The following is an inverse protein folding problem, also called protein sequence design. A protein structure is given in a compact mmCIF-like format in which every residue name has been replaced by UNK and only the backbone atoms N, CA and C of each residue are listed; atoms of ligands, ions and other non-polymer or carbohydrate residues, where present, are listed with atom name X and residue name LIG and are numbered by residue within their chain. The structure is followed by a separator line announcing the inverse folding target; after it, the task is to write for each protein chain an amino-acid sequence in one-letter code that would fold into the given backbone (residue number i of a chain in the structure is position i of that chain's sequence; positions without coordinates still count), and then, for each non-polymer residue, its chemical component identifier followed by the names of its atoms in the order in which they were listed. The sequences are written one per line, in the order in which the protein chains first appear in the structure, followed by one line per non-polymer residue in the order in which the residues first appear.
data_IF_079462169133
#
_entry.id   IF_079462169133
#
_cell.length_a   1.000
_cell.length_b   1.000
_cell.length_c   1.000
_cell.angle_alpha   90.00
_cell.angle_beta   90.00
_cell.angle_gamma   90.00
#
_symmetry.space_group_name_H-M   'P 1'
#
loop_
_entity.id
_entity.type
_entity.pdbx_description
1 polymer ?
#
# COMPACT_ATOMS: atom_id res chain seq x y z
N UNK A 1 16.53 8.60 -7.02
CA UNK A 1 15.21 8.72 -7.22
C UNK A 1 15.83 9.06 -8.93
N UNK A 2 16.37 9.48 -9.53
CA UNK A 2 16.40 9.38 -11.21
C UNK A 2 16.56 8.25 -11.86
N UNK A 3 17.47 7.46 -11.37
CA UNK A 3 18.22 6.02 -11.49
C UNK A 3 16.75 4.91 -11.46
N UNK A 4 15.63 5.21 -10.52
CA UNK A 4 14.59 4.71 -10.39
C UNK A 4 13.48 5.36 -11.37
N UNK A 5 13.62 6.20 -11.29
CA UNK A 5 12.55 7.26 -12.33
C UNK A 5 12.84 6.33 -13.83
N UNK A 6 14.59 6.26 -14.29
CA UNK A 6 14.68 5.89 -16.06
C UNK A 6 14.83 4.33 -15.99
N UNK A 7 14.94 3.57 -15.03
CA UNK A 7 15.49 2.27 -15.24
C UNK A 7 14.43 1.39 -14.56
N UNK A 8 13.62 1.73 -13.43
CA UNK A 8 12.77 1.13 -12.45
C UNK A 8 11.29 1.97 -12.16
N UNK A 9 10.61 2.33 -13.21
CA UNK A 9 9.68 2.78 -12.43
C UNK A 9 9.14 3.08 -11.66
N UNK A 10 8.98 4.04 -10.52
CA UNK A 10 8.01 3.87 -9.51
C UNK A 10 6.45 4.04 -10.13
N UNK A 11 5.43 2.98 -9.69
CA UNK A 11 3.75 3.03 -10.25
C UNK A 11 3.47 4.36 -10.03
N UNK A 12 3.16 5.22 -11.26
CA UNK A 12 2.41 6.84 -11.09
C UNK A 12 1.55 6.40 -9.87
N UNK A 13 0.48 5.86 -9.61
CA UNK A 13 -0.48 5.77 -8.51
C UNK A 13 -0.11 5.66 -7.11
N UNK A 14 1.56 5.82 -6.91
CA UNK A 14 1.87 6.20 -5.71
C UNK A 14 2.32 7.36 -5.58
N UNK A 15 1.99 8.38 -4.58
CA UNK A 15 2.12 9.87 -4.16
C UNK A 15 3.29 9.53 -2.85
N UNK A 16 3.20 8.50 -2.27
CA UNK A 16 4.29 9.20 -1.01
C UNK A 16 5.47 8.38 -1.23
N UNK A 17 6.80 9.66 -0.47
CA UNK A 17 8.05 10.16 -0.59
C UNK A 17 8.31 10.16 -1.77
N UNK A 18 7.43 10.95 -2.93
CA UNK A 18 8.09 10.89 -4.06
C UNK A 18 8.00 12.89 -4.36
N UNK A 19 8.89 13.30 -4.66
CA UNK A 19 9.34 14.84 -5.20
C UNK A 19 8.12 14.84 -6.23
N UNK A 20 7.42 16.15 -6.02
CA UNK A 20 6.19 16.52 -6.42
C UNK A 20 5.02 15.94 -6.31
N UNK A 21 5.11 15.10 -5.43
CA UNK A 21 3.54 14.19 -5.06
C UNK A 21 3.14 14.90 -3.50
N UNK A 22 2.07 14.66 -3.04
CA UNK A 22 1.65 15.11 -2.11
C UNK A 22 0.14 14.27 -1.62
N UNK A 23 0.08 14.79 0.05
CA UNK A 23 -1.41 13.75 0.21
C UNK A 23 -2.42 14.50 -0.49
N UNK A 24 -2.24 15.95 -0.49
CA UNK A 24 -3.20 16.65 -1.61
C UNK A 24 -3.53 16.23 -2.77
N UNK A 25 -2.35 15.91 -3.80
CA UNK A 25 -2.05 15.43 -4.81
C UNK A 25 -3.44 14.04 -5.16
N UNK A 26 -2.91 13.95 -4.61
CA UNK A 26 -3.37 12.10 -4.11
C UNK A 26 -5.26 12.09 -4.12
N UNK A 27 -5.28 13.10 -2.89
CA UNK A 27 -6.41 13.07 -2.29
C UNK A 27 -7.72 14.09 -3.82
N UNK A 28 -6.90 15.01 -4.54
CA UNK A 28 -6.85 15.74 -5.38
C UNK A 28 -7.70 14.88 -6.75
N UNK A 29 -6.80 14.11 -7.03
CA UNK A 29 -7.37 12.95 -8.06
C UNK A 29 -8.32 11.85 -7.25
N UNK A 30 -8.15 11.31 -6.37
CA UNK A 30 -9.43 10.60 -5.88
C UNK A 30 -10.76 11.01 -5.68
N UNK A 31 -10.65 12.21 -5.14
CA UNK A 31 -12.35 13.37 -5.15
C UNK A 31 -12.30 13.84 -6.54
N UNK A 32 -11.42 14.02 -7.82
CA UNK A 32 -11.77 14.14 -8.68
C UNK A 32 -12.69 12.95 -9.65
N UNK A 33 -12.03 11.54 -9.37
CA UNK A 33 -12.87 10.37 -9.95
C UNK A 33 -13.60 10.13 -9.71
N UNK A 34 -13.94 10.39 -8.05
CA UNK A 34 -15.63 9.81 -7.13
C UNK A 34 -16.28 10.87 -7.73
N UNK A 35 -16.19 12.65 -7.75
CA UNK A 35 -16.85 13.03 -7.98
C UNK A 35 -17.65 12.87 -9.84
N UNK A 36 -16.32 12.81 -10.31
CA UNK A 36 -17.09 12.14 -12.17
C UNK A 36 -18.16 11.24 -12.07
N UNK A 37 -18.13 9.76 -11.23
CA UNK A 37 -18.81 8.86 -10.82
C UNK A 37 -20.16 9.24 -10.65
N UNK A 38 -20.26 9.96 -9.79
CA UNK A 38 -20.97 10.32 -9.29
C UNK A 38 -21.95 11.05 -9.74
N UNK A 39 -21.46 11.88 -10.81
CA UNK A 39 -22.18 12.68 -11.28
C UNK A 39 -22.70 12.21 -12.75
N UNK A 40 -22.33 10.94 -13.10
CA UNK A 40 -22.31 10.19 -13.97
C UNK A 40 -23.65 9.00 -13.58
N UNK A 41 -24.24 9.23 -12.23
CA UNK A 41 -25.49 8.57 -11.88
C UNK A 41 -24.66 7.04 -11.29
N UNK A 42 -23.57 6.81 -11.66
CA UNK A 42 -23.03 5.57 -10.49
C UNK A 42 -22.58 5.61 -9.58
N UNK A 43 -22.45 4.74 -8.74
CA UNK A 43 -22.14 4.08 -7.16
C UNK A 43 -20.55 3.70 -7.29
N UNK A 44 -19.24 4.10 -6.92
CA UNK A 44 -18.62 3.79 -6.39
C UNK A 44 -17.87 3.28 -4.89
N UNK A 45 -17.56 1.98 -5.39
CA UNK A 45 -17.24 1.35 -3.80
C UNK A 45 -15.47 1.49 -3.85
N UNK A 46 -14.83 1.72 -2.42
CA UNK A 46 -13.82 1.93 -2.15
C UNK A 46 -13.44 1.17 -1.24
N UNK A 47 -12.30 0.30 -1.36
CA UNK A 47 -11.95 -1.01 -0.24
C UNK A 47 -10.64 0.36 0.10
N UNK A 48 -10.37 0.60 1.65
CA UNK A 48 -9.25 1.24 2.46
C UNK A 48 -8.28 0.01 2.68
N UNK A 49 -7.27 -0.17 2.83
CA UNK A 49 -6.33 -1.15 3.51
C UNK A 49 -5.47 -0.37 3.57
N UNK A 50 -5.12 -1.16 5.41
CA UNK A 50 -4.05 -0.73 6.12
C UNK A 50 -3.21 -2.39 6.33
N UNK A 51 -1.80 -1.70 6.15
CA UNK A 51 -1.05 -2.55 6.70
C UNK A 51 -0.59 -2.51 8.17
N UNK A 52 -0.34 -3.40 8.76
CA UNK A 52 0.21 -4.21 10.11
C UNK A 52 1.59 -3.64 10.02
N UNK A 53 2.04 -2.26 10.67
CA UNK A 53 3.40 -2.37 10.49
C UNK A 53 4.36 -2.25 9.53
N UNK A 54 3.90 -1.73 8.13
CA UNK A 54 4.52 -2.08 6.94
C UNK A 54 6.02 -1.60 6.95
N UNK A 55 6.55 -0.81 7.35
CA UNK A 55 7.71 -0.07 7.38
C UNK A 55 8.55 -1.58 8.20
N UNK A 56 8.42 -2.09 9.74
CA UNK A 56 8.62 -2.76 10.23
C UNK A 56 8.71 -4.50 9.88
N UNK A 57 7.55 -4.61 8.82
CA UNK A 57 7.27 -6.16 8.21
C UNK A 57 8.34 -6.26 7.13
N UNK A 58 9.07 -5.60 6.45
CA UNK A 58 9.26 -5.60 5.37
C UNK A 58 10.80 -6.93 5.78
N UNK A 59 10.62 -7.87 4.90
CA UNK A 59 11.40 -9.11 4.77
C UNK A 59 13.09 -8.67 4.15
N UNK A 60 14.04 -8.35 4.59
CA UNK A 60 15.24 -8.24 4.21
C UNK A 60 15.59 -9.49 2.94
N UNK A 61 15.57 -10.75 3.04
CA UNK A 61 15.80 -11.36 1.90
C UNK A 61 14.51 -11.03 0.80
N UNK A 62 13.40 -10.69 0.80
CA UNK A 62 12.73 -10.33 -0.30
C UNK A 62 12.96 -9.01 -1.07
N UNK A 63 13.50 -8.15 0.10
CA UNK A 63 13.68 -6.87 -0.53
C UNK A 63 15.15 -6.63 -1.54
N UNK A 64 16.00 -7.63 -1.10
CA UNK A 64 16.88 -7.75 -1.73
C UNK A 64 17.12 -8.47 -3.10
N UNK A 65 16.24 -9.18 -3.03
CA UNK A 65 15.15 -10.25 -4.04
C UNK A 65 15.22 -9.01 -5.11
N UNK A 66 14.33 -8.07 -4.83
CA UNK A 66 13.57 -7.32 -5.98
C UNK A 66 14.48 -6.38 -6.47
N UNK A 67 15.83 -5.83 -5.06
CA UNK A 67 17.02 -4.70 -5.64
C UNK A 67 17.76 -5.29 -6.81
N UNK A 68 17.48 -6.77 -6.74
CA UNK A 68 18.51 -7.66 -7.42
C UNK A 68 17.91 -7.54 -9.23
N UNK A 69 16.64 -7.09 -9.45
CA UNK A 69 16.49 -6.85 -10.23
C UNK A 69 16.47 -5.93 -11.16
N UNK A 70 16.55 -4.55 -10.15
CA UNK A 70 16.84 -3.13 -10.56
C UNK A 70 17.90 -2.65 -11.24
N UNK A 71 18.88 -4.14 -11.88
CA UNK A 71 20.12 -3.56 -12.44
C UNK A 71 21.13 -2.91 -12.03
N UNK A 72 21.03 -2.60 -10.76
CA UNK A 72 22.07 -1.79 -9.71
C UNK A 72 23.32 -2.37 -9.91
N UNK A 73 24.36 -1.82 -9.89
CA UNK A 73 25.90 -2.11 -9.75
C UNK A 73 26.03 -3.37 -8.10
N UNK A 74 26.86 -4.20 -8.67
CA UNK A 74 26.88 -5.27 -7.52
C UNK A 74 27.57 -4.51 -6.42
N UNK A 75 28.51 -3.80 -6.33
CA UNK A 75 29.13 -2.76 -5.37
C UNK A 75 28.23 -2.30 -4.31
N UNK A 76 27.21 -1.73 -4.87
CA UNK A 76 26.08 -0.65 -4.48
C UNK A 76 24.96 -2.32 -3.81
N UNK A 77 24.80 -2.90 -4.68
CA UNK A 77 23.86 -4.56 -3.68
C UNK A 77 24.28 -4.86 -2.47
N UNK A 78 25.47 -4.86 -2.98
CA UNK A 78 26.39 -5.15 -1.47
C UNK A 78 26.39 -4.45 -0.33
N UNK A 79 26.64 -2.86 -0.47
CA UNK A 79 26.63 -1.96 0.68
C UNK A 79 24.88 -2.03 0.90
N UNK A 80 23.88 -2.35 0.11
CA UNK A 80 22.67 -2.39 0.66
C UNK A 80 22.22 -3.36 1.57
N UNK A 81 22.83 -4.99 1.30
CA UNK A 81 22.67 -5.88 2.15
C UNK A 81 23.31 -5.91 3.02
N UNK A 82 24.51 -5.18 3.32
CA UNK A 82 25.51 -4.43 4.88
C UNK A 82 24.51 -3.92 5.67
N UNK A 83 23.73 -2.71 4.66
CA UNK A 83 22.91 -1.89 5.23
C UNK A 83 21.50 -2.65 5.91
N UNK A 84 21.18 -3.66 5.43
CA UNK A 84 19.87 -4.37 5.96
C UNK A 84 20.49 -5.31 6.90
N UNK A 85 21.43 -6.31 6.71
CA UNK A 85 21.56 -7.39 7.52
C UNK A 85 22.61 -7.18 8.74
N UNK A 86 22.59 -8.28 9.85
CA UNK A 86 23.07 -8.28 10.52
C UNK A 86 23.31 -7.02 11.48
N UNK A 87 22.19 -6.73 11.10
CA UNK A 87 21.83 -5.36 12.66
C UNK A 87 21.23 -5.34 13.88
N UNK A 88 22.16 -5.22 14.45
CA UNK A 88 21.10 -5.42 16.25
C UNK A 88 20.82 -3.63 16.65
N UNK A 89 19.71 -3.76 17.45
CA UNK A 89 18.99 -2.66 18.67
C UNK A 89 18.90 -2.64 19.59
N UNK A 90 18.90 -2.06 20.36
CA UNK A 90 18.56 -1.56 21.82
C UNK A 90 17.86 -0.22 22.27
N UNK A 91 17.19 0.03 23.14
CA UNK A 91 16.49 1.01 23.86
C UNK A 91 17.35 1.55 24.69
N UNK A 92 17.38 3.24 25.21
CA UNK A 92 18.03 3.50 25.58
C UNK A 92 16.53 4.61 26.85
N UNK A 93 16.52 4.26 27.70
CA UNK A 93 15.27 4.94 28.68
C UNK A 93 16.19 5.78 29.80
N UNK A 94 16.15 7.12 29.71
CA UNK A 94 16.82 7.23 31.17
C UNK A 94 18.17 7.20 31.70
N UNK A 95 19.05 6.90 30.46
CA UNK A 95 20.58 6.60 31.02
C UNK A 95 20.79 5.52 30.55
N UNK A 96 19.37 4.32 31.07
CA UNK A 96 19.77 3.11 30.90
C UNK A 96 19.35 2.18 29.87
N UNK A 97 20.11 1.01 29.52
CA UNK A 97 20.38 0.25 28.45
C UNK A 97 19.35 -0.93 28.53
N UNK A 98 18.79 -1.58 27.42
CA UNK A 98 18.48 -2.54 27.17
C UNK A 98 19.34 -3.49 26.88
N UNK A 99 19.01 -4.76 26.63
CA UNK A 99 20.05 -5.73 25.92
C UNK A 99 19.92 -5.54 24.76
N UNK A 100 20.85 -6.00 23.89
CA UNK A 100 20.81 -5.69 22.00
C UNK A 100 19.76 -7.06 21.76
N UNK A 101 19.25 -6.90 20.89
CA UNK A 101 18.27 -7.89 20.02
C UNK A 101 18.46 -7.58 18.65
N UNK A 102 18.76 -8.38 17.71
CA UNK A 102 18.59 -8.23 16.29
C UNK A 102 17.42 -8.16 15.83
N UNK A 103 17.51 -7.30 14.28
CA UNK A 103 16.77 -6.77 13.37
C UNK A 103 16.91 -7.78 12.03
N UNK A 104 15.25 -8.62 12.64
CA UNK A 104 14.87 -9.31 11.09
C UNK A 104 14.47 -8.92 10.39
N UNK A 105 14.13 -8.28 10.01
CA UNK A 105 12.85 -7.56 9.40
C UNK A 105 12.84 -6.07 9.61
N UNK A 106 12.15 -5.30 8.40
CA UNK A 106 11.89 -3.71 8.39
C UNK A 106 12.70 -2.86 7.72
N UNK A 107 12.73 -1.87 6.73
CA UNK A 107 13.57 -0.85 6.60
C UNK A 107 13.69 0.17 8.12
N UNK A 108 14.94 0.76 8.38
CA UNK A 108 15.06 2.02 8.95
C UNK A 108 14.44 2.92 9.17
N UNK A 109 13.44 3.27 10.04
CA UNK A 109 11.97 4.09 10.33
C UNK A 109 13.45 5.61 10.44
N UNK A 110 12.86 6.55 10.07
CA UNK A 110 13.74 8.13 10.23
C UNK A 110 15.17 8.08 9.46
N UNK A 111 15.57 7.04 8.33
CA UNK A 111 16.79 7.14 7.21
C UNK A 111 16.50 7.70 6.73
N UNK A 112 17.02 8.47 5.79
CA UNK A 112 16.98 8.28 4.03
C UNK A 112 16.79 7.79 3.51
N UNK A 113 17.12 6.35 3.74
CA UNK A 113 17.18 5.12 2.81
C UNK A 113 15.41 4.66 2.63
N UNK A 114 15.44 4.72 3.89
CA UNK A 114 14.04 3.66 4.39
C UNK A 114 12.96 3.82 3.55
N UNK A 115 12.39 4.81 3.62
CA UNK A 115 11.17 5.42 2.51
C UNK A 115 11.60 4.57 0.96
N UNK A 116 12.66 4.73 0.99
CA UNK A 116 13.17 4.92 -1.18
C UNK A 116 12.82 2.96 -0.69
N UNK A 117 13.41 2.53 -0.15
CA UNK A 117 13.39 0.98 0.03
C UNK A 117 11.80 0.50 0.03
N UNK A 118 11.03 0.97 0.80
CA UNK A 118 10.00 0.75 1.21
C UNK A 118 8.90 0.95 -0.16
N UNK A 119 9.59 2.07 -1.20
CA UNK A 119 8.65 2.40 -2.34
C UNK A 119 9.37 1.27 -3.51
N UNK A 120 10.25 0.61 -3.48
CA UNK A 120 11.10 -0.24 -3.67
C UNK A 120 10.25 -1.53 -3.80
N UNK A 121 10.00 -2.01 -2.56
CA UNK A 121 9.30 -3.26 -2.14
C UNK A 121 7.96 -3.17 -2.32
N UNK A 122 7.05 -1.96 -2.02
CA UNK A 122 5.78 -2.16 -2.55
C UNK A 122 5.34 -2.14 -3.12
N UNK A 123 6.25 -1.65 -4.87
CA UNK A 123 6.15 -1.34 -6.31
C UNK A 123 5.21 -1.98 -7.22
N UNK A 124 5.14 -2.82 -6.86
CA UNK A 124 4.48 -4.39 -7.75
C UNK A 124 3.35 -4.75 -7.33
N UNK A 125 2.98 -4.11 -6.13
CA UNK A 125 1.20 -4.02 -5.43
C UNK A 125 0.05 -4.11 -6.46
N UNK A 126 0.83 -3.54 -7.23
CA UNK A 126 -0.74 -2.49 -8.33
C UNK A 126 -0.96 -3.48 -9.25
N UNK A 127 0.34 -5.02 -9.61
CA UNK A 127 0.62 -5.07 -10.94
C UNK A 127 -0.71 -6.34 -11.01
N UNK A 128 -1.10 -6.19 -11.99
CA UNK A 128 -2.36 -7.11 -12.65
C UNK A 128 -3.95 -6.94 -11.92
N UNK A 129 -4.00 -5.21 -11.23
CA UNK A 129 -4.85 -5.29 -10.41
C UNK A 129 -5.95 -4.39 -12.13
N UNK A 130 -7.28 -4.82 -11.92
CA UNK A 130 -8.65 -4.33 -12.93
C UNK A 130 -8.54 -3.10 -12.37
N UNK A 131 -8.98 -2.53 -10.63
CA UNK A 131 -9.43 -1.38 -10.17
C UNK A 131 -8.31 -0.50 -10.21
N UNK A 132 -8.94 0.73 -10.40
CA UNK A 132 -8.45 1.85 -9.68
C UNK A 132 -7.83 1.64 -8.71
N UNK A 133 -6.74 1.90 -8.03
CA UNK A 133 -5.78 2.01 -7.38
C UNK A 133 -5.41 3.74 -6.93
N UNK A 134 -5.01 4.20 -5.89
CA UNK A 134 -4.46 5.29 -4.89
C UNK A 134 -3.70 4.68 -3.98
N UNK A 135 -2.26 4.98 -4.06
CA UNK A 135 -1.29 5.28 -3.26
C UNK A 135 -0.68 6.04 -2.26
N UNK A 136 -0.26 5.94 -1.07
CA UNK A 136 0.32 6.87 -0.18
C UNK A 136 1.38 6.33 0.57
N UNK A 137 2.54 5.94 0.30
CA UNK A 137 3.35 5.04 1.28
C UNK A 137 2.45 3.75 1.10
N UNK A 138 2.54 3.44 2.78
CA UNK A 138 2.11 1.73 2.68
C UNK A 138 0.29 2.26 2.77
N UNK A 139 -0.71 3.41 2.49
CA UNK A 139 -2.04 3.34 2.54
C UNK A 139 -2.38 3.28 1.04
N UNK A 140 -3.47 2.25 1.49
CA UNK A 140 -4.42 1.94 -0.20
C UNK A 140 -5.83 2.21 -0.03
N UNK A 141 -5.93 2.66 -1.54
CA UNK A 141 -7.46 2.74 -1.63
C UNK A 141 -7.49 1.84 -3.04
N UNK A 142 -8.05 1.03 -3.02
CA UNK A 142 -9.05 0.43 -4.24
C UNK A 142 -10.03 0.65 -4.60
N UNK A 143 -10.63 0.75 -5.78
CA UNK A 143 -11.71 1.34 -6.15
C UNK A 143 -12.47 1.03 -7.29
N UNK A 144 -13.88 1.26 -7.88
CA UNK A 144 -14.75 1.55 -8.84
C UNK A 144 -15.60 1.35 -9.44
N UNK A 145 -16.01 2.04 -10.20
CA UNK A 145 -17.68 2.34 -10.74
C UNK A 145 -18.22 0.56 -10.06
N UNK A 146 -19.27 0.81 -9.56
CA UNK A 146 -20.03 -0.85 -9.13
C UNK A 146 -21.62 -0.47 -9.74
N UNK A 147 -21.94 -0.68 -11.15
CA UNK A 147 -23.40 -1.27 -11.86
C UNK A 147 -24.14 -2.42 -11.88
N UNK A 148 -22.96 -3.64 -11.48
CA UNK A 148 -23.48 -4.74 -11.71
C UNK A 148 -22.71 -6.05 -10.65
N UNK A 149 -23.19 -7.02 -10.57
CA UNK A 149 -22.37 -8.27 -9.49
C UNK A 149 -21.33 -8.34 -10.30
N UNK A 150 -21.08 -8.64 -11.18
CA UNK A 150 -19.76 -8.60 -12.39
C UNK A 150 -18.40 -7.37 -11.59
N UNK A 151 -18.94 -6.45 -11.34
CA UNK A 151 -18.56 -5.13 -11.26
C UNK A 151 -17.72 -5.53 -9.59
N UNK A 152 -19.02 -5.91 -9.06
CA UNK A 152 -18.78 -6.24 -6.93
C UNK A 152 -17.02 -7.63 -7.77
N UNK A 153 -17.36 -8.23 -8.41
CA UNK A 153 -16.33 -9.63 -8.51
C UNK A 153 -15.42 -9.37 -8.56
N UNK A 154 -15.16 -8.22 -9.36
CA UNK A 154 -13.53 -8.03 -10.16
C UNK A 154 -12.82 -6.74 -9.18
N UNK A 155 -14.05 -6.17 -8.05
CA UNK A 155 -13.09 -5.73 -6.88
C UNK A 155 -12.49 -7.12 -5.81
N UNK A 156 -13.49 -7.64 -5.52
CA UNK A 156 -12.99 -9.05 -4.87
C UNK A 156 -12.40 -9.09 -5.69
N UNK A 157 -11.88 -10.14 -6.89
CA UNK A 157 -11.05 -10.65 -7.32
C UNK A 157 -9.63 -9.76 -7.18
N UNK A 158 -9.49 -8.53 -7.33
CA UNK A 158 -8.93 -7.83 -6.56
C UNK A 158 -7.97 -7.46 -5.55
N UNK A 159 -8.63 -7.11 -4.54
CA UNK A 159 -8.62 -7.55 -3.16
C UNK A 159 -8.14 -8.96 -2.87
N UNK A 160 -8.27 -10.35 -3.48
CA UNK A 160 -7.86 -11.37 -3.82
C UNK A 160 -6.16 -11.58 -4.10
N UNK A 161 -6.04 -10.73 -5.11
CA UNK A 161 -4.72 -10.85 -5.58
C UNK A 161 -3.80 -10.29 -4.42
N UNK A 162 -4.16 -9.17 -4.11
CA UNK A 162 -3.48 -8.13 -2.62
C UNK A 162 -2.81 -8.95 -2.15
N UNK A 163 -4.07 -9.64 -1.10
CA UNK A 163 -4.10 -10.96 -0.21
C UNK A 163 -3.20 -12.46 -0.74
N UNK A 164 -3.16 -12.25 -2.07
CA UNK A 164 -2.10 -13.35 -2.62
C UNK A 164 -0.85 -12.57 -2.20
N UNK A 165 -0.52 -11.75 -2.96
CA UNK A 165 0.56 -10.46 -2.72
C UNK A 165 1.33 -10.59 -1.44
N UNK A 166 0.49 -10.01 -0.36
CA UNK A 166 0.85 -9.75 0.99
C UNK A 166 1.02 -11.10 1.54
N UNK A 167 0.98 -12.13 0.93
CA UNK A 167 1.44 -13.89 1.50
C UNK A 167 2.76 -14.23 0.55
N UNK A 168 2.62 -13.51 -0.30
CA UNK A 168 4.25 -13.62 -0.98
C UNK A 168 5.29 -12.61 -0.97
N UNK A 169 4.93 -11.41 -0.55
CA UNK A 169 5.96 -10.69 -0.10
C UNK A 169 6.16 -10.56 1.87
N UNK A 170 5.30 -11.73 2.32
CA UNK A 170 5.18 -11.74 4.09
C UNK A 170 4.60 -9.87 4.53
N UNK A 171 3.98 -9.58 3.99
CA UNK A 171 3.05 -8.63 4.11
C UNK A 171 1.80 -9.24 4.81
N UNK A 172 0.85 -8.25 5.99
CA UNK A 172 -0.08 -8.95 7.00
C UNK A 172 -0.99 -7.19 6.63
N UNK A 173 -2.11 -7.46 6.22
CA UNK A 173 -3.26 -6.59 6.20
C UNK A 173 -3.72 -6.49 7.62
N UNK A 174 -4.25 -4.97 8.03
CA UNK A 174 -4.73 -5.43 9.89
C UNK A 174 -6.48 -4.87 8.70
N UNK A 175 -7.17 -6.13 8.62
CA UNK A 175 -8.14 -6.04 8.73
C UNK A 175 -9.50 -5.23 9.51
N UNK A 176 -8.77 -5.42 10.85
CA UNK A 176 -10.04 -4.75 11.51
C UNK A 176 -10.00 -2.88 10.99
N UNK A 177 -8.91 -2.55 10.54
CA UNK A 177 -8.54 -1.10 9.94
C UNK A 177 -8.86 -0.99 8.54
N UNK A 178 -9.37 -1.80 7.50
CA UNK A 178 -9.53 -1.67 6.71
C UNK A 178 -11.08 -1.43 6.76
N UNK A 179 -11.50 -0.86 5.06
CA UNK A 179 -12.84 -0.31 5.45
C UNK A 179 -13.35 -0.22 3.78
N UNK A 180 -14.50 -0.67 3.70
CA UNK A 180 -15.43 -0.40 2.57
C UNK A 180 -16.08 0.82 2.62
N UNK A 181 -16.12 1.95 1.86
CA UNK A 181 -16.86 2.49 1.32
C UNK A 181 -17.52 3.01 0.50
N UNK A 182 -19.03 3.19 0.59
CA UNK A 182 -19.47 3.41 -0.96
C UNK A 182 -19.89 4.38 -1.23
N UNK A 183 -20.11 5.50 -2.39
CA UNK A 183 -20.49 7.11 -3.01
C UNK A 183 -21.63 6.38 -4.14
N UNK A 184 -22.17 6.87 -3.46
CA UNK A 184 -24.07 6.73 -4.59
C UNK A 184 -25.01 7.65 -4.18
N UNK A 185 -25.35 8.27 -5.34
CA UNK A 185 -26.83 8.82 -5.20
C UNK A 185 -28.27 8.27 -5.09
N UNK A 186 -28.11 7.29 -5.51
CA UNK A 186 -29.23 5.95 -4.77
C UNK A 186 -29.46 6.30 -3.46
N UNK A 187 -30.52 6.16 -2.84
CA UNK A 187 -31.53 6.50 -1.98
C UNK A 187 -31.73 5.23 -1.46
N UNK A 188 -30.99 4.64 -0.19
CA UNK A 188 -31.35 3.55 0.54
C UNK A 188 -32.73 2.96 0.93
N UNK A 189 -33.65 2.05 0.68
CA UNK A 189 -35.24 1.52 1.22
C UNK A 189 -35.44 2.35 2.04
N UNK A 190 -34.74 2.84 3.50
CA UNK A 190 -34.65 3.22 4.53
C UNK A 190 -34.37 4.47 4.68
N UNK A 191 -33.93 5.50 3.93
CA UNK A 191 -34.16 7.39 3.49
C UNK A 191 -32.58 7.38 4.40
N UNK A 192 -31.65 6.93 5.07
CA UNK A 192 -30.58 7.56 5.27
C UNK A 192 -29.44 7.61 4.39
N UNK A 193 -28.60 8.38 4.37
CA UNK A 193 -27.01 8.61 3.53
C UNK A 193 -26.58 6.90 3.71
N UNK A 194 -26.83 6.28 2.83
CA UNK A 194 -25.41 5.27 3.12
C UNK A 194 -24.21 5.21 3.13
N UNK A 195 -23.78 5.96 4.33
CA UNK A 195 -22.17 5.61 4.32
C UNK A 195 -22.12 4.39 5.67
N UNK A 196 -22.58 3.17 4.51
CA UNK A 196 -21.56 1.72 5.47
C UNK A 196 -21.05 1.64 5.72
N UNK A 197 -20.06 2.19 6.98
CA UNK A 197 -18.96 2.01 7.60
C UNK A 197 -19.01 0.41 7.65
N UNK A 198 -18.77 -0.91 6.85
CA UNK A 198 -18.55 -1.94 6.93
C UNK A 198 -17.24 -1.87 7.67
N UNK A 199 -17.00 -2.03 8.85
CA UNK A 199 -15.81 -2.38 9.44
C UNK A 199 -14.93 -3.48 9.39
N UNK A 200 -15.74 -4.89 8.61
CA UNK A 200 -15.21 -5.53 7.72
C UNK A 200 -15.36 -6.21 6.84
N UNK A 201 -14.01 -5.60 5.90
CA UNK A 201 -14.20 -6.07 4.28
C UNK A 201 -14.60 -8.09 4.28
N UNK A 202 -15.21 -7.56 3.87
CA UNK A 202 -16.37 -9.13 4.04
C UNK A 202 -15.40 -10.00 2.66
N UNK A 203 -14.66 -11.03 3.56
CA UNK A 203 -13.84 -12.09 3.07
C UNK A 203 -14.81 -13.41 2.16
N UNK A 204 -15.76 -13.17 2.40
CA UNK A 204 -16.88 -14.67 2.99
C UNK A 204 -17.94 -14.35 1.99
N UNK A 205 -18.89 -12.75 2.21
CA UNK A 205 -19.87 -12.97 1.49
C UNK A 205 -20.36 -11.18 1.41
N UNK A 206 -19.95 -10.93 0.03
CA UNK A 206 -20.60 -9.96 -1.37
C UNK A 206 -20.12 -10.77 -1.94
#
# INVERSE_FOLDING_TARGET
MAHLQENSSIIPTQHGFRAGFSCDTQLVEFCHDIAAFINSGLQVDCIFLDFRKAFNTVSHTLLLLKLSYLNLPNTLLKWLEAYLLDRNQRVILHGVRSSDVSVLSGVPQASVLGPLLFLIFINDLTEHLSCRVRLYADDCCIYREVSSESDSQLLQNDLNKIMSWCSTWNMTLNLSKCNLLRFTTKTPADGKLCHEFNTAVPCNRI
#
